data_IF_316946409569
#
_entry.id   IF_316946409569
#
_cell.length_a   1.000
_cell.length_b   1.000
_cell.length_c   1.000
_cell.angle_alpha   90.00
_cell.angle_beta   90.00
_cell.angle_gamma   90.00
#
_symmetry.space_group_name_H-M   'P 1'
#
loop_
_entity.id
_entity.type
_entity.pdbx_description
1 polymer ?
#
# COMPACT_ATOMS: atom_id res chain seq x y z
N UNK A 1 -20.90 -3.07 -32.34
CA UNK A 1 -20.44 -2.04 -31.63
C UNK A 1 -18.92 -2.47 -30.68
N UNK A 2 -18.64 -2.07 -30.77
CA UNK A 2 -16.98 -2.00 -29.73
C UNK A 2 -17.43 -1.26 -28.54
N UNK A 3 -17.21 -2.38 -27.52
CA UNK A 3 -17.48 -2.19 -26.05
C UNK A 3 -16.51 -0.49 -25.88
N UNK A 4 -18.08 0.47 -25.29
CA UNK A 4 -16.76 1.30 -24.21
C UNK A 4 -17.45 1.02 -22.60
N UNK A 5 -16.51 0.20 -22.04
CA UNK A 5 -16.29 0.22 -20.95
C UNK A 5 -14.47 -0.08 -20.47
N UNK A 6 -14.38 1.84 -20.22
CA UNK A 6 -13.37 2.24 -20.05
C UNK A 6 -12.69 1.78 -18.54
N UNK A 7 -12.46 0.58 -18.16
CA UNK A 7 -11.70 0.16 -16.89
C UNK A 7 -10.56 -0.66 -17.31
N UNK A 8 -9.73 0.28 -16.92
CA UNK A 8 -8.02 0.06 -17.39
C UNK A 8 -7.69 -0.12 -15.75
N UNK A 9 -7.59 0.07 -14.91
CA UNK A 9 -6.70 -0.06 -13.71
C UNK A 9 -8.24 -0.11 -12.47
N UNK A 10 -7.80 -1.52 -11.98
CA UNK A 10 -9.16 -1.62 -10.54
C UNK A 10 -8.14 -1.99 -9.81
N UNK A 11 -8.73 -2.20 -8.43
CA UNK A 11 -8.41 -2.45 -7.07
C UNK A 11 -9.31 -2.69 -6.32
N UNK A 12 -9.33 -4.11 -6.02
CA UNK A 12 -9.65 -5.10 -5.57
C UNK A 12 -9.22 -5.55 -3.94
N UNK A 13 -10.67 -5.57 -2.79
CA UNK A 13 -9.87 -5.85 -1.65
C UNK A 13 -10.91 -7.28 -1.47
N UNK A 14 -10.06 -7.95 -0.69
CA UNK A 14 -10.34 -9.17 -0.15
C UNK A 14 -10.25 -9.38 1.15
N UNK A 15 -11.39 -10.02 1.99
CA UNK A 15 -10.72 -11.19 3.40
C UNK A 15 -10.65 -12.21 3.18
N UNK A 16 -9.65 -13.24 3.48
CA UNK A 16 -9.07 -14.23 3.45
C UNK A 16 -9.44 -15.14 4.97
N UNK A 17 -10.09 -15.99 5.47
CA UNK A 17 -10.06 -16.56 6.18
C UNK A 17 -8.19 -17.31 7.04
N UNK A 18 -7.93 -17.09 8.09
CA UNK A 18 -6.60 -17.64 8.25
C UNK A 18 -5.93 -18.83 8.29
N UNK A 19 -7.18 -19.71 8.69
CA UNK A 19 -7.16 -21.13 8.45
C UNK A 19 -7.93 -22.10 7.29
N UNK A 20 -8.40 -21.57 6.44
CA UNK A 20 -8.93 -22.31 5.26
C UNK A 20 -8.75 -21.22 4.00
N UNK A 21 -9.55 -21.95 3.10
CA UNK A 21 -9.41 -21.16 1.74
C UNK A 21 -10.65 -20.27 1.46
N UNK A 22 -11.22 -19.77 2.26
CA UNK A 22 -12.78 -19.27 2.38
C UNK A 22 -12.34 -17.70 2.15
N UNK A 23 -12.73 -17.08 1.32
CA UNK A 23 -12.65 -15.80 0.99
C UNK A 23 -14.12 -14.69 0.67
N UNK A 24 -13.48 -13.68 0.88
CA UNK A 24 -14.79 -12.26 0.66
C UNK A 24 -14.40 -11.20 -0.29
N UNK A 25 -14.94 -10.92 -1.23
CA UNK A 25 -14.74 -9.70 -2.05
C UNK A 25 -14.97 -8.52 -0.99
N UNK A 26 -14.52 -7.83 -0.82
CA UNK A 26 -15.19 -6.38 -0.06
C UNK A 26 -15.11 -4.99 -0.91
N UNK A 27 -15.02 -4.79 -1.58
CA UNK A 27 -14.96 -4.11 -2.57
C UNK A 27 -13.64 -3.71 -3.28
N UNK A 28 -14.55 -2.99 -4.65
CA UNK A 28 -13.78 -2.74 -6.33
C UNK A 28 -13.90 -1.38 -5.98
N UNK A 29 -12.71 -0.81 -6.10
CA UNK A 29 -12.19 0.76 -6.57
C UNK A 29 -11.78 1.02 -8.44
N UNK A 30 -13.14 0.91 -8.78
CA UNK A 30 -13.16 1.57 -10.49
C UNK A 30 -12.15 2.81 -10.75
N UNK A 31 -10.95 3.21 -10.21
CA UNK A 31 -10.12 3.76 -10.24
C UNK A 31 -8.71 3.70 -9.67
N UNK A 32 -7.83 5.00 -10.52
CA UNK A 32 -6.63 5.05 -9.68
C UNK A 32 -6.91 5.68 -8.04
N UNK A 33 -6.17 4.38 -7.38
CA UNK A 33 -6.24 5.17 -5.67
C UNK A 33 -4.95 5.24 -5.09
N UNK A 34 -4.80 5.17 -3.85
CA UNK A 34 -3.54 5.37 -2.77
C UNK A 34 -2.60 3.97 -2.96
N UNK A 35 -3.61 2.86 -3.01
CA UNK A 35 -2.91 1.27 -3.55
C UNK A 35 -1.99 1.49 -4.82
N UNK A 36 -2.93 2.23 -5.47
CA UNK A 36 -2.34 1.77 -7.18
C UNK A 36 -1.31 2.69 -7.68
N UNK A 37 -0.37 4.20 -6.46
CA UNK A 37 0.40 4.65 -6.01
C UNK A 37 1.25 4.34 -5.45
N UNK A 38 0.77 3.84 -4.46
CA UNK A 38 2.08 2.86 -3.87
C UNK A 38 2.34 1.23 -4.67
N UNK A 39 1.57 0.49 -5.34
CA UNK A 39 2.23 -0.53 -6.11
C UNK A 39 3.27 -0.02 -7.26
N UNK A 40 2.80 1.14 -7.72
CA UNK A 40 3.33 1.57 -8.63
C UNK A 40 5.03 2.17 -8.89
N UNK A 41 4.96 2.80 -7.32
CA UNK A 41 6.48 3.09 -6.53
C UNK A 41 7.21 1.68 -6.15
N UNK A 42 6.50 0.94 -5.59
CA UNK A 42 6.76 -0.93 -5.07
C UNK A 42 7.50 -1.61 -6.23
N UNK A 43 7.00 -1.53 -7.47
CA UNK A 43 7.30 -2.13 -8.68
C UNK A 43 7.95 -1.79 -10.10
N UNK A 44 7.94 -0.08 -9.60
CA UNK A 44 8.21 1.00 -11.06
C UNK A 44 7.63 0.53 -11.81
N UNK A 45 6.08 -0.17 -12.11
CA UNK A 45 4.88 -0.24 -13.11
C UNK A 45 4.35 0.94 -12.77
N UNK A 46 4.02 2.12 -13.65
CA UNK A 46 3.46 3.41 -13.42
C UNK A 46 2.12 3.00 -14.51
N UNK A 47 1.30 2.72 -13.09
CA UNK A 47 -0.16 2.17 -13.70
C UNK A 47 -0.97 3.39 -14.50
N UNK A 48 -0.83 4.39 -13.71
CA UNK A 48 -1.26 5.69 -13.76
C UNK A 48 -0.94 6.06 -15.52
N UNK A 49 0.09 5.84 -16.12
CA UNK A 49 0.41 6.19 -17.17
C UNK A 49 -0.32 5.34 -18.15
N UNK A 50 0.23 3.73 -17.56
CA UNK A 50 -0.68 3.00 -18.86
C UNK A 50 -2.09 2.86 -18.56
N UNK A 51 -2.51 2.79 -17.86
CA UNK A 51 -4.06 3.20 -17.77
C UNK A 51 -3.95 4.35 -18.64
N UNK A 52 -3.70 5.41 -18.59
CA UNK A 52 -3.85 6.41 -19.54
C UNK A 52 -3.80 6.03 -20.71
N UNK A 53 -2.60 5.32 -21.54
CA UNK A 53 -2.40 4.59 -22.71
C UNK A 53 -3.52 3.82 -23.76
N UNK A 54 -4.26 2.97 -22.43
CA UNK A 54 -5.13 1.68 -22.78
C UNK A 54 -6.38 2.84 -22.69
N UNK A 55 -6.71 3.76 -22.12
CA UNK A 55 -8.44 5.01 -22.16
C UNK A 55 -7.74 5.22 -24.12
N UNK A 56 -6.55 5.26 -24.35
CA UNK A 56 -6.41 6.35 -25.85
C UNK A 56 -6.30 4.77 -26.93
N UNK A 57 -6.69 3.73 -26.28
CA UNK A 57 -7.04 2.85 -27.66
C UNK A 57 -5.63 1.94 -27.44
N UNK A 58 -4.65 2.24 -26.79
CA UNK A 58 -3.40 0.76 -27.20
C UNK A 58 -3.53 -0.13 -26.60
N UNK A 59 -2.87 -1.32 -26.76
CA UNK A 59 -3.10 -2.09 -26.48
C UNK A 59 -1.91 -2.32 -25.01
N UNK A 60 -2.05 -3.33 -23.92
CA UNK A 60 -0.42 -3.62 -23.66
C UNK A 60 0.87 -3.49 -23.91
N UNK A 61 0.58 -5.08 -25.13
CA UNK A 61 2.06 -5.11 -25.73
C UNK A 61 2.44 -3.94 -26.55
N UNK A 62 1.74 -2.72 -26.65
CA UNK A 62 1.77 -1.98 -27.84
C UNK A 62 2.43 -1.12 -27.32
N UNK A 63 2.25 -1.08 -25.69
CA UNK A 63 3.17 0.59 -24.61
C UNK A 63 4.44 -0.35 -24.42
N UNK A 64 5.25 0.30 -24.22
CA UNK A 64 6.85 -0.02 -23.83
C UNK A 64 6.85 0.18 -22.47
N UNK A 65 8.11 -1.25 -21.87
CA UNK A 65 8.01 -0.70 -20.56
C UNK A 65 9.15 0.25 -20.32
N UNK A 66 8.71 1.70 -19.46
CA UNK A 66 9.48 2.73 -19.46
C UNK A 66 10.67 2.22 -18.66
N UNK A 67 10.70 0.93 -17.73
CA UNK A 67 12.26 0.82 -16.91
C UNK A 67 13.06 -0.07 -17.68
N UNK A 68 12.90 -1.66 -18.68
CA UNK A 68 13.84 -1.79 -19.05
C UNK A 68 13.86 -1.19 -20.50
N UNK A 69 12.89 -0.66 -21.25
CA UNK A 69 13.18 -0.28 -22.79
C UNK A 69 13.35 -1.36 -23.42
N UNK A 70 13.45 -2.60 -23.83
CA UNK A 70 13.31 -3.73 -24.49
C UNK A 70 12.51 -4.68 -24.21
N UNK A 71 11.26 -4.61 -23.31
CA UNK A 71 9.31 -5.56 -22.94
C UNK A 71 8.72 -4.58 -23.09
N UNK A 72 7.94 -5.04 -24.05
CA UNK A 72 6.61 -4.38 -23.66
C UNK A 72 5.84 -4.42 -22.05
N UNK A 73 4.63 -3.39 -21.93
CA UNK A 73 4.02 -3.09 -20.32
C UNK A 73 2.94 -4.88 -20.51
N UNK A 74 2.84 -5.37 -21.32
CA UNK A 74 2.17 -6.79 -20.83
C UNK A 74 2.64 -7.80 -20.32
N UNK A 75 3.50 -7.37 -19.12
CA UNK A 75 3.85 -8.19 -17.81
C UNK A 75 3.36 -8.38 -16.50
N UNK A 76 3.72 -9.02 -15.39
CA UNK A 76 3.78 -9.03 -14.13
C UNK A 76 4.90 -8.65 -13.36
N UNK A 77 5.04 -7.60 -12.78
CA UNK A 77 6.74 -7.35 -11.95
C UNK A 77 6.96 -8.34 -11.15
N UNK A 78 8.37 -8.68 -11.09
CA UNK A 78 8.48 -9.79 -10.14
C UNK A 78 9.37 -8.71 -9.29
N UNK A 79 9.78 -8.84 -7.91
CA UNK A 79 10.23 -8.04 -7.43
C UNK A 79 11.30 -8.90 -6.14
N UNK A 80 12.69 -8.60 -6.06
CA UNK A 80 13.54 -9.21 -5.52
C UNK A 80 13.80 -8.33 -4.24
N UNK A 81 12.95 -7.92 -4.03
CA UNK A 81 13.34 -7.08 -2.44
C UNK A 81 11.39 -6.77 -1.71
N UNK A 82 11.37 -6.43 -0.39
CA UNK A 82 10.03 -6.25 0.21
C UNK A 82 9.97 -4.63 0.34
N UNK A 83 8.76 -4.33 0.54
CA UNK A 83 8.55 -3.01 0.85
C UNK A 83 7.68 -2.92 1.40
N UNK A 84 7.55 -2.16 2.57
CA UNK A 84 6.54 -1.60 3.73
C UNK A 84 5.90 -0.68 3.85
N UNK A 85 4.73 -0.27 3.82
CA UNK A 85 4.08 0.84 4.14
C UNK A 85 3.89 0.92 5.57
N UNK A 86 4.09 2.39 6.33
CA UNK A 86 3.61 2.28 7.26
C UNK A 86 2.72 3.73 7.38
N UNK A 87 1.11 3.76 7.97
CA UNK A 87 0.75 4.80 8.04
C UNK A 87 1.34 5.74 8.86
N UNK A 88 1.23 7.53 9.01
CA UNK A 88 1.73 8.41 9.68
C UNK A 88 0.41 8.87 10.65
N UNK A 89 0.27 8.67 11.70
CA UNK A 89 -0.62 9.50 12.37
C UNK A 89 -0.51 10.88 13.07
N UNK A 90 -0.86 12.15 13.08
CA UNK A 90 -0.83 13.08 14.07
C UNK A 90 -2.13 13.31 15.04
N UNK A 91 -2.80 12.37 15.85
CA UNK A 91 -3.41 12.58 16.35
C UNK A 91 -3.36 13.24 17.53
N UNK A 92 -2.11 13.75 18.27
CA UNK A 92 -2.09 14.49 19.29
C UNK A 92 -1.99 16.00 19.24
N UNK A 93 -2.49 16.90 17.81
CA UNK A 93 -3.20 17.80 17.60
C UNK A 93 -4.73 18.18 17.85
N UNK A 94 -5.11 16.84 18.29
CA UNK A 94 -6.48 16.33 18.50
C UNK A 94 -7.27 15.70 19.67
N UNK A 95 -6.79 16.33 20.81
CA UNK A 95 -7.81 15.94 22.21
C UNK A 95 -8.73 15.61 22.37
N UNK A 96 -9.68 15.84 21.29
CA UNK A 96 -10.93 14.98 21.86
C UNK A 96 -11.05 13.81 21.14
N UNK A 97 -10.39 13.45 20.16
CA UNK A 97 -10.58 12.49 19.24
C UNK A 97 -9.90 11.15 19.78
N UNK A 98 -10.58 9.76 19.67
CA UNK A 98 -9.64 8.69 20.00
C UNK A 98 -8.77 7.81 18.83
N UNK A 99 -7.64 7.58 20.17
CA UNK A 99 -6.63 6.89 19.59
C UNK A 99 -7.00 6.07 18.48
N UNK A 100 -7.64 5.37 18.95
CA UNK A 100 -8.33 3.70 18.33
C UNK A 100 -8.40 3.99 16.88
N UNK A 101 -7.77 3.11 16.26
CA UNK A 101 -8.01 2.81 14.83
C UNK A 101 -8.56 1.66 13.92
N UNK A 102 -9.72 1.77 13.20
CA UNK A 102 -10.57 1.32 12.91
C UNK A 102 -10.89 0.83 11.76
N UNK A 103 -11.77 0.63 10.82
CA UNK A 103 -12.46 0.97 9.40
C UNK A 103 -12.34 2.55 8.79
N UNK A 104 -12.61 3.39 9.72
CA UNK A 104 -12.34 4.54 9.23
C UNK A 104 -10.62 5.20 9.31
N UNK A 105 -10.45 5.48 8.33
CA UNK A 105 -9.35 6.14 8.53
C UNK A 105 -8.86 7.40 8.42
N UNK A 106 -7.26 7.32 9.69
CA UNK A 106 -7.29 8.26 10.96
C UNK A 106 -5.86 8.66 10.65
N UNK A 107 -5.18 8.68 9.68
CA UNK A 107 -3.84 8.62 8.64
C UNK A 107 -4.14 9.95 8.27
N UNK A 108 -2.71 10.96 8.90
CA UNK A 108 -2.55 12.12 7.76
C UNK A 108 -1.53 12.08 6.66
N UNK A 109 -1.08 10.57 6.88
CA UNK A 109 -0.17 10.55 5.92
C UNK A 109 0.29 8.97 5.55
N UNK A 110 1.62 8.49 4.91
CA UNK A 110 2.19 7.28 4.68
C UNK A 110 3.49 7.37 4.64
N UNK A 111 4.19 6.26 4.79
CA UNK A 111 6.01 6.23 4.91
C UNK A 111 6.13 4.95 3.72
N UNK A 112 6.84 4.52 3.12
CA UNK A 112 7.15 3.46 2.48
C UNK A 112 9.07 2.91 2.43
N UNK A 113 8.88 2.36 2.63
CA UNK A 113 10.62 1.73 2.65
C UNK A 113 10.69 0.46 2.15
N UNK A 114 11.81 0.28 1.14
CA UNK A 114 12.09 -0.94 0.24
C UNK A 114 13.46 -1.59 0.95
N UNK A 115 13.90 -2.66 1.35
CA UNK A 115 14.72 -3.23 1.68
C UNK A 115 15.07 -4.95 0.93
N UNK A 116 15.73 -5.62 1.46
CA UNK A 116 15.87 -6.89 0.91
C UNK A 116 15.55 -7.88 1.80
N UNK A 117 14.83 -7.27 2.99
CA UNK A 117 14.36 -8.54 4.16
C UNK A 117 12.99 -7.39 4.81
N UNK A 118 12.39 -8.39 5.08
CA UNK A 118 11.61 -7.66 6.18
C UNK A 118 11.67 -6.71 7.62
N UNK A 119 12.38 -7.31 8.31
CA UNK A 119 13.35 -6.66 9.35
C UNK A 119 14.34 -5.15 9.00
N UNK A 120 14.87 -5.51 7.86
CA UNK A 120 15.46 -4.11 7.50
C UNK A 120 14.32 -3.12 6.62
N UNK A 121 12.86 -3.79 6.35
CA UNK A 121 12.22 -2.75 5.30
C UNK A 121 11.37 -1.87 6.63
N UNK A 122 11.21 -2.85 7.88
CA UNK A 122 10.42 -2.62 9.11
C UNK A 122 10.62 -1.06 9.75
N UNK A 123 12.26 -1.48 10.09
CA UNK A 123 12.89 -0.97 10.90
C UNK A 123 12.96 0.34 9.82
N UNK A 124 13.18 0.60 8.74
CA UNK A 124 13.77 1.43 7.71
C UNK A 124 12.06 2.73 7.72
N UNK A 125 10.86 1.88 7.52
CA UNK A 125 9.74 2.39 7.56
C UNK A 125 9.62 3.27 8.90
N UNK A 126 9.64 3.09 10.31
CA UNK A 126 9.18 2.84 11.62
C UNK A 126 10.58 4.39 11.73
N UNK A 127 11.46 4.03 11.22
CA UNK A 127 12.68 5.48 11.27
C UNK A 127 12.10 6.50 10.52
N UNK A 128 11.25 6.42 9.18
CA UNK A 128 10.94 7.20 8.31
C UNK A 128 9.69 8.22 8.90
N UNK A 129 8.81 7.68 9.89
CA UNK A 129 7.34 8.43 10.37
C UNK A 129 7.93 9.97 11.09
N UNK A 130 9.82 9.94 11.30
CA UNK A 130 9.87 11.62 12.18
C UNK A 130 8.97 11.39 13.40
N UNK A 131 8.74 10.36 14.43
CA UNK A 131 8.27 10.13 15.64
C UNK A 131 9.19 10.35 17.16
N UNK A 132 10.44 10.10 16.31
CA UNK A 132 11.31 9.91 17.49
C UNK A 132 11.26 8.72 18.24
N UNK A 133 11.22 7.84 17.07
CA UNK A 133 11.35 6.12 17.08
C UNK A 133 12.34 5.68 16.43
N UNK A 134 14.09 4.93 17.37
CA UNK A 134 14.83 4.74 16.21
C UNK A 134 14.52 3.00 15.65
N UNK A 135 13.27 2.61 15.37
CA UNK A 135 13.17 1.75 14.67
C UNK A 135 12.28 0.84 15.96
N UNK A 136 12.32 -0.40 15.35
CA UNK A 136 11.29 -1.34 16.46
C UNK A 136 12.46 -2.60 17.10
N UNK A 137 12.77 -1.31 18.05
CA UNK A 137 13.67 -1.95 19.41
C UNK A 137 13.49 -1.64 20.47
N UNK A 138 13.81 -1.85 21.49
CA UNK A 138 13.83 -1.28 22.92
C UNK A 138 13.31 0.35 23.55
N UNK A 139 12.41 0.79 22.37
CA UNK A 139 12.62 2.52 22.43
C UNK A 139 11.76 2.65 23.68
N UNK A 140 11.59 4.10 24.21
CA UNK A 140 11.01 4.09 26.11
C UNK A 140 9.85 4.24 25.79
N UNK A 141 9.16 3.04 25.49
CA UNK A 141 7.88 3.13 25.59
C UNK A 141 7.14 2.40 26.85
N UNK A 142 6.18 2.93 27.68
CA UNK A 142 5.57 2.02 28.46
C UNK A 142 4.06 2.26 28.26
N UNK A 143 3.61 0.93 29.16
CA UNK A 143 2.46 1.06 28.63
C UNK A 143 1.55 0.37 29.91
N UNK A 144 0.37 0.88 30.53
CA UNK A 144 -0.53 0.90 31.27
C UNK A 144 -0.80 -0.73 31.37
N UNK A 145 -1.83 -1.39 30.53
CA UNK A 145 -2.16 -2.61 30.44
C UNK A 145 -1.64 -2.99 28.92
N UNK A 146 -0.56 -3.76 28.91
CA UNK A 146 0.26 -4.23 27.34
C UNK A 146 -0.99 -5.49 26.71
N UNK A 147 -1.69 -6.43 27.81
CA UNK A 147 -2.66 -7.09 26.47
C UNK A 147 -3.83 -6.30 26.11
N UNK A 148 -4.09 -5.09 26.46
CA UNK A 148 -4.64 -4.15 26.30
C UNK A 148 -4.87 -3.88 25.11
N UNK A 149 -3.51 -2.79 24.92
CA UNK A 149 -3.06 -2.16 23.45
C UNK A 149 -2.32 -3.20 22.70
N UNK A 150 -2.59 -4.40 22.84
CA UNK A 150 -2.38 -5.62 21.70
C UNK A 150 -3.44 -5.81 21.11
N UNK A 151 -4.26 -6.20 21.43
CA UNK A 151 -6.39 -6.70 21.46
C UNK A 151 -6.96 -4.96 20.83
N UNK A 152 -6.41 -3.75 21.11
CA UNK A 152 -7.33 -2.79 21.05
C UNK A 152 -6.52 -2.18 19.93
N UNK A 153 -6.70 -1.80 18.44
CA UNK A 153 -5.37 -1.16 18.06
C UNK A 153 -5.57 0.36 18.09
N UNK A 154 -4.43 0.94 17.62
CA UNK A 154 -3.98 2.51 18.03
C UNK A 154 -3.49 3.45 17.25
#
# INVERSE_FOLDING_TARGET
PPFVGGLHELFFQFALDPHSEDYRIIELNARLSRSSALASKATGYPLAFIATKLILGYGLTEIDNMITKETSACFEPALDYVVVKYPRWDLQKFPNVSLHIGSEMKSVGEVMAIARTFEEAIQKSIRMLDIGMNGLVCNSLTFDDLEKELMEPT
#
